data_IF_322495185413
#
_entry.id   IF_322495185413
#
_cell.length_a   1.000
_cell.length_b   1.000
_cell.length_c   1.000
_cell.angle_alpha   90.00
_cell.angle_beta   90.00
_cell.angle_gamma   90.00
#
_symmetry.space_group_name_H-M   'P 1'
#
loop_
_entity.id
_entity.type
_entity.pdbx_description
1 polymer ?
#
# COMPACT_ATOMS: atom_id res chain seq x y z
N UNK A 1 64.07 -16.82 -8.47
CA UNK A 1 63.06 -18.29 -9.77
C UNK A 1 62.32 -17.51 -10.66
N UNK A 2 62.21 -17.31 -12.07
CA UNK A 2 62.17 -16.48 -12.48
C UNK A 2 60.54 -16.36 -13.56
N UNK A 3 60.04 -15.56 -14.17
CA UNK A 3 58.65 -15.40 -15.01
C UNK A 3 58.35 -13.63 -15.40
N UNK A 4 58.96 -13.86 -16.66
CA UNK A 4 58.32 -12.37 -17.16
C UNK A 4 56.99 -12.48 -17.85
N UNK A 5 56.38 -11.30 -17.91
CA UNK A 5 55.94 -11.03 -19.18
C UNK A 5 54.74 -10.05 -19.53
N UNK A 6 54.98 -8.15 -20.25
CA UNK A 6 54.17 -7.60 -20.85
C UNK A 6 52.47 -7.53 -20.65
N UNK A 7 52.27 -6.49 -19.93
CA UNK A 7 50.80 -6.92 -20.26
C UNK A 7 50.28 -5.24 -21.06
N UNK A 8 50.40 -5.03 -22.22
CA UNK A 8 50.55 -3.48 -22.67
C UNK A 8 49.09 -3.43 -22.70
N UNK A 9 48.69 -1.99 -22.25
CA UNK A 9 46.81 -0.95 -22.13
C UNK A 9 46.45 -0.85 -23.86
N UNK A 10 45.95 -1.77 -23.82
CA UNK A 10 45.10 -1.73 -24.94
C UNK A 10 43.67 -1.04 -24.94
N UNK A 11 43.76 0.30 -24.77
CA UNK A 11 42.50 1.36 -25.18
C UNK A 11 41.11 0.67 -25.66
N UNK A 12 40.18 0.39 -25.32
CA UNK A 12 38.81 -0.30 -25.63
C UNK A 12 38.51 0.46 -26.40
N UNK A 13 38.44 0.05 -27.67
CA UNK A 13 37.26 0.52 -29.07
C UNK A 13 36.11 1.27 -29.08
N UNK A 14 35.93 2.55 -29.81
CA UNK A 14 34.17 2.91 -29.57
C UNK A 14 33.38 1.89 -30.28
N UNK A 15 32.43 1.27 -29.83
CA UNK A 15 31.36 0.63 -30.41
C UNK A 15 30.77 1.34 -31.61
N UNK A 16 30.69 0.89 -32.72
CA UNK A 16 29.67 1.42 -33.77
C UNK A 16 28.29 1.62 -33.25
N UNK A 17 27.82 2.83 -33.87
CA UNK A 17 26.06 3.26 -33.52
C UNK A 17 25.20 2.16 -34.41
N UNK A 18 24.28 1.42 -33.71
CA UNK A 18 23.15 0.78 -34.81
C UNK A 18 22.06 0.89 -34.30
N UNK A 19 21.29 1.33 -35.43
CA UNK A 19 19.89 2.14 -35.53
C UNK A 19 19.57 0.99 -35.33
N UNK A 20 18.58 1.50 -34.11
CA UNK A 20 17.31 0.89 -33.80
C UNK A 20 16.01 0.28 -34.25
N UNK A 21 15.62 -0.77 -33.69
CA UNK A 21 14.51 -1.80 -33.91
C UNK A 21 13.40 -0.93 -34.80
N UNK A 22 13.34 0.25 -34.62
CA UNK A 22 12.26 0.88 -35.77
C UNK A 22 12.99 1.06 -37.22
N UNK A 23 14.58 1.51 -37.42
CA UNK A 23 14.64 1.71 -38.35
C UNK A 23 15.31 0.58 -39.39
N UNK A 24 15.38 -0.65 -38.69
CA UNK A 24 15.25 -1.46 -39.42
C UNK A 24 14.40 -2.13 -39.64
N UNK A 25 13.17 -1.59 -39.28
CA UNK A 25 11.81 -2.05 -39.38
C UNK A 25 11.27 -1.09 -40.56
N UNK A 26 11.32 0.54 -40.97
CA UNK A 26 11.71 1.02 -41.91
C UNK A 26 12.05 0.65 -43.38
N UNK A 27 13.44 0.07 -43.03
CA UNK A 27 14.48 -0.71 -44.15
C UNK A 27 13.63 -1.60 -44.71
N UNK A 28 12.97 -2.65 -43.80
CA UNK A 28 12.37 -3.93 -44.48
C UNK A 28 11.04 -3.62 -44.68
N UNK A 29 10.54 -2.69 -44.47
CA UNK A 29 9.32 -2.26 -45.26
C UNK A 29 9.33 -1.74 -46.75
N UNK A 30 10.39 -0.86 -47.14
CA UNK A 30 10.80 -0.55 -48.22
C UNK A 30 11.49 -1.55 -49.27
N UNK A 31 12.16 -2.24 -48.61
CA UNK A 31 12.41 -3.17 -49.28
C UNK A 31 10.88 -4.56 -50.07
N UNK A 32 10.27 -4.99 -48.96
CA UNK A 32 9.26 -5.60 -49.58
C UNK A 32 7.92 -4.89 -50.36
N UNK A 33 7.96 -3.22 -50.17
CA UNK A 33 7.32 -2.72 -51.14
C UNK A 33 7.92 -2.47 -52.54
N UNK A 34 9.07 -2.80 -53.30
CA UNK A 34 10.17 -2.85 -53.99
C UNK A 34 9.67 -3.89 -55.27
N UNK A 35 9.34 -5.38 -54.92
CA UNK A 35 9.16 -6.58 -55.62
C UNK A 35 7.25 -7.14 -55.20
N UNK A 36 6.61 -5.96 -56.20
CA UNK A 36 5.62 -6.67 -56.50
C UNK A 36 5.62 -8.05 -58.11
N UNK A 37 5.60 -9.28 -57.06
CA UNK A 37 5.54 -10.32 -57.92
C UNK A 37 4.51 -10.36 -58.72
N UNK A 38 4.37 -10.24 -60.36
CA UNK A 38 3.66 -10.01 -61.49
C UNK A 38 2.67 -11.80 -61.13
N UNK A 39 3.06 -12.65 -60.56
CA UNK A 39 2.23 -14.06 -60.52
C UNK A 39 1.78 -13.85 -59.81
N UNK A 40 1.64 -13.23 -58.53
CA UNK A 40 0.67 -13.61 -57.53
C UNK A 40 -0.69 -13.33 -57.45
N UNK A 41 -1.28 -14.27 -56.94
CA UNK A 41 -2.85 -13.54 -56.74
C UNK A 41 -3.35 -12.65 -55.95
N UNK A 42 -4.52 -11.86 -56.31
CA UNK A 42 -4.43 -10.31 -55.16
C UNK A 42 -4.52 -10.76 -53.95
N UNK A 43 -5.41 -11.95 -53.40
CA UNK A 43 -5.44 -12.89 -52.14
C UNK A 43 -4.45 -13.34 -51.71
N UNK A 44 -3.10 -13.53 -52.50
CA UNK A 44 -1.87 -13.68 -52.02
C UNK A 44 -0.90 -12.62 -51.48
N UNK A 45 -1.06 -11.45 -52.44
CA UNK A 45 -0.80 -10.13 -51.82
C UNK A 45 -1.31 -9.32 -51.08
N UNK A 46 -2.63 -9.85 -50.80
CA UNK A 46 -3.14 -9.07 -49.62
C UNK A 46 -4.12 -9.95 -49.41
N UNK A 47 -3.54 -10.88 -47.89
CA UNK A 47 -4.03 -11.62 -47.18
C UNK A 47 -5.28 -10.92 -46.10
N UNK A 48 -4.97 -9.83 -46.03
CA UNK A 48 -5.40 -8.82 -45.07
C UNK A 48 -6.51 -8.07 -45.38
N UNK A 49 -7.02 -7.84 -46.56
CA UNK A 49 -7.70 -7.13 -47.34
C UNK A 49 -9.02 -8.30 -47.72
N UNK A 50 -8.34 -9.37 -48.13
CA UNK A 50 -9.20 -10.51 -48.00
C UNK A 50 -9.58 -11.63 -46.96
N UNK A 51 -9.18 -11.33 -46.15
CA UNK A 51 -9.73 -11.89 -44.76
C UNK A 51 -10.78 -11.83 -44.85
N UNK A 52 -11.72 -11.28 -45.32
CA UNK A 52 -13.77 -11.45 -45.27
C UNK A 52 -14.20 -12.10 -46.62
N UNK A 53 -14.25 -12.83 -47.01
CA UNK A 53 -14.53 -13.87 -47.95
C UNK A 53 -15.91 -13.49 -48.31
N UNK A 54 -16.67 -13.28 -47.25
CA UNK A 54 -17.87 -12.16 -47.64
C UNK A 54 -18.85 -11.07 -46.76
N UNK A 55 -19.05 -10.63 -47.06
CA UNK A 55 -19.98 -9.36 -46.76
C UNK A 55 -20.84 -9.94 -45.52
N UNK A 56 -21.52 -10.76 -45.59
CA UNK A 56 -22.98 -11.19 -44.96
C UNK A 56 -22.40 -12.37 -44.52
N UNK A 57 -21.40 -13.41 -44.29
CA UNK A 57 -21.00 -13.71 -43.24
C UNK A 57 -20.42 -13.17 -42.13
N UNK A 58 -19.29 -12.01 -42.36
CA UNK A 58 -18.98 -11.27 -41.43
C UNK A 58 -20.23 -10.40 -40.98
N UNK A 59 -21.27 -9.91 -41.61
CA UNK A 59 -22.48 -9.33 -40.54
C UNK A 59 -23.10 -10.14 -39.95
N UNK A 60 -23.55 -11.30 -40.13
CA UNK A 60 -24.16 -12.64 -39.26
C UNK A 60 -23.15 -12.97 -38.61
N UNK A 61 -21.59 -12.67 -38.20
CA UNK A 61 -20.54 -13.26 -37.10
C UNK A 61 -20.66 -11.80 -36.38
N UNK A 62 -20.82 -10.72 -36.49
CA UNK A 62 -20.49 -9.71 -35.55
C UNK A 62 -22.21 -9.16 -35.32
N UNK A 63 -23.04 -9.81 -35.86
CA UNK A 63 -24.73 -9.42 -34.92
C UNK A 63 -24.40 -11.09 -34.10
N UNK A 64 -23.86 -11.72 -34.48
CA UNK A 64 -24.10 -13.02 -33.10
C UNK A 64 -22.72 -12.34 -32.23
N UNK A 65 -22.15 -11.50 -32.28
CA UNK A 65 -21.24 -11.61 -31.49
C UNK A 65 -21.78 -10.36 -30.28
N UNK A 66 -22.51 -9.44 -31.30
CA UNK A 66 -23.09 -8.58 -30.39
C UNK A 66 -24.52 -9.48 -29.49
N UNK A 67 -25.04 -10.34 -30.08
CA UNK A 67 -26.05 -11.03 -29.40
C UNK A 67 -25.70 -12.04 -28.58
N UNK A 68 -23.79 -12.62 -28.46
CA UNK A 68 -23.64 -13.22 -27.28
C UNK A 68 -23.07 -12.24 -25.93
N UNK A 69 -22.36 -11.15 -26.70
CA UNK A 69 -22.08 -10.20 -25.95
C UNK A 69 -23.21 -9.23 -24.62
N UNK A 70 -24.55 -9.55 -25.52
CA UNK A 70 -25.86 -8.77 -24.93
C UNK A 70 -26.18 -10.31 -23.96
N UNK A 71 -26.52 -11.20 -24.35
CA UNK A 71 -26.81 -12.73 -23.31
C UNK A 71 -26.00 -13.15 -22.71
N UNK A 72 -24.61 -13.14 -22.34
CA UNK A 72 -23.65 -12.93 -21.32
C UNK A 72 -23.54 -11.66 -20.75
N UNK A 73 -24.51 -10.20 -21.07
CA UNK A 73 -24.53 -9.45 -20.07
C UNK A 73 -26.03 -9.47 -19.42
N UNK A 74 -26.63 -10.38 -19.85
CA UNK A 74 -28.08 -11.17 -19.45
C UNK A 74 -27.32 -12.06 -18.48
N UNK A 75 -26.26 -11.70 -17.55
CA UNK A 75 -25.94 -12.50 -15.82
C UNK A 75 -27.56 -12.68 -15.41
N UNK A 76 -27.78 -13.35 -14.59
CA UNK A 76 -29.16 -13.21 -13.75
C UNK A 76 -29.06 -12.41 -12.74
N UNK A 77 -29.55 -11.33 -11.87
CA UNK A 77 -29.54 -10.67 -11.17
C UNK A 77 -28.78 -11.57 -10.14
N UNK A 78 -28.89 -12.46 -9.46
CA UNK A 78 -28.83 -12.84 -7.93
C UNK A 78 -27.15 -13.31 -8.27
N UNK A 79 -26.27 -13.03 -9.10
CA UNK A 79 -24.93 -13.51 -8.83
C UNK A 79 -23.94 -11.97 -9.27
N UNK A 80 -24.41 -11.11 -8.47
CA UNK A 80 -23.53 -9.87 -8.59
C UNK A 80 -23.35 -9.45 -7.49
N UNK A 81 -22.39 -10.41 -6.85
CA UNK A 81 -21.63 -10.08 -5.15
C UNK A 81 -21.91 -8.48 -5.44
N UNK A 82 -22.22 -8.18 -4.06
CA UNK A 82 -22.20 -6.48 -3.49
C UNK A 82 -21.01 -6.09 -4.25
N UNK A 83 -20.87 -6.21 -5.27
CA UNK A 83 -18.98 -5.78 -5.10
C UNK A 83 -18.75 -4.56 -5.79
N UNK A 84 -19.75 -3.90 -6.59
CA UNK A 84 -19.92 -2.82 -7.78
C UNK A 84 -20.25 -1.57 -7.04
N UNK A 85 -20.65 -1.63 -6.18
CA UNK A 85 -21.49 -0.34 -5.04
C UNK A 85 -20.30 -0.04 -3.85
N UNK A 86 -19.29 0.47 -4.07
CA UNK A 86 -18.53 0.27 -2.56
C UNK A 86 -19.39 0.98 -1.68
N UNK A 87 -19.97 0.52 -0.59
CA UNK A 87 -20.69 1.17 0.37
C UNK A 87 -19.66 1.26 1.58
N UNK A 88 -19.74 2.88 2.11
CA UNK A 88 -18.77 3.27 3.21
C UNK A 88 -19.25 2.38 4.66
N UNK A 89 -18.23 1.47 4.76
CA UNK A 89 -18.69 0.48 5.72
C UNK A 89 -18.29 1.53 6.87
N UNK A 90 -19.23 2.24 7.71
CA UNK A 90 -19.05 2.40 8.92
C UNK A 90 -18.54 1.74 9.75
N UNK A 91 -17.10 1.42 10.94
CA UNK A 91 -17.43 0.74 11.81
C UNK A 91 -17.22 1.36 12.89
N UNK A 92 -18.11 0.65 13.76
CA UNK A 92 -18.32 1.28 15.34
C UNK A 92 -16.87 1.12 16.15
N UNK A 93 -16.41 1.76 16.78
CA UNK A 93 -15.09 1.89 17.78
C UNK A 93 -15.32 0.16 18.51
N UNK A 94 -14.89 -0.72 18.09
CA UNK A 94 -14.78 -1.97 19.07
C UNK A 94 -14.04 -1.67 20.43
N UNK A 95 -15.15 -1.70 21.69
CA UNK A 95 -15.01 -1.59 23.17
C UNK A 95 -14.33 -2.63 23.46
N UNK A 96 -13.17 -3.18 24.24
CA UNK A 96 -12.38 -4.18 24.24
C UNK A 96 -12.62 -4.77 26.00
N UNK A 97 -13.19 -6.24 26.14
CA UNK A 97 -13.97 -6.29 27.84
C UNK A 97 -12.90 -6.13 28.27
N UNK A 98 -12.68 -5.69 29.69
CA UNK A 98 -11.33 -5.66 30.63
C UNK A 98 -11.15 -6.92 30.65
N UNK A 99 -9.50 -7.08 31.02
CA UNK A 99 -9.00 -8.38 31.61
C UNK A 99 -9.68 -9.07 32.94
N UNK A 100 -9.59 -10.31 32.55
CA UNK A 100 -9.73 -10.74 33.59
C UNK A 100 -9.59 -12.17 33.86
N UNK A 101 -8.32 -11.77 35.57
CA UNK A 101 -7.44 -13.07 35.77
C UNK A 101 -8.36 -14.22 35.98
N UNK A 102 -7.86 -15.19 35.98
CA UNK A 102 -8.51 -16.29 36.45
C UNK A 102 -7.62 -16.52 37.74
N UNK A 103 -9.26 -17.31 38.14
CA UNK A 103 -9.23 -17.24 39.72
C UNK A 103 -7.78 -17.98 40.21
N UNK A 104 -8.14 -19.33 39.74
CA UNK A 104 -6.80 -19.77 40.33
C UNK A 104 -5.22 -19.05 40.02
N UNK A 105 -5.14 -18.62 38.61
CA UNK A 105 -3.87 -17.52 38.97
C UNK A 105 -3.79 -16.29 39.80
N UNK A 106 -4.79 -15.87 39.87
CA UNK A 106 -5.06 -14.84 41.19
C UNK A 106 -4.88 -15.69 42.39
N UNK A 107 -5.27 -16.60 43.08
CA UNK A 107 -4.70 -17.32 43.94
C UNK A 107 -3.34 -17.37 43.95
N UNK A 108 -2.87 -17.94 43.20
CA UNK A 108 -1.15 -17.74 43.15
C UNK A 108 -0.08 -16.86 43.00
N UNK A 109 -1.12 -16.19 42.74
CA UNK A 109 0.28 -14.74 42.68
C UNK A 109 0.67 -14.49 44.23
N UNK A 110 1.94 -14.07 44.21
CA UNK A 110 2.59 -13.08 45.36
C UNK A 110 1.53 -12.02 45.82
N UNK A 111 1.91 -11.81 47.17
CA UNK A 111 0.62 -11.22 47.75
C UNK A 111 0.48 -9.81 46.98
N UNK A 112 2.10 -9.18 46.85
CA UNK A 112 2.57 -8.08 46.46
C UNK A 112 1.55 -7.45 44.42
N UNK A 113 1.57 -8.49 44.04
CA UNK A 113 0.89 -8.65 42.42
C UNK A 113 -0.62 -9.21 42.57
N UNK A 114 -1.06 -9.33 43.62
CA UNK A 114 -2.26 -9.99 43.65
C UNK A 114 -3.60 -8.62 43.76
N UNK A 115 -4.31 -8.57 42.70
CA UNK A 115 -5.37 -7.56 42.43
C UNK A 115 -6.18 -7.44 43.82
N UNK A 116 -6.22 -6.10 44.41
CA UNK A 116 -7.17 -6.22 45.45
C UNK A 116 -8.29 -5.90 45.41
N UNK A 117 -9.42 -6.48 44.14
CA UNK A 117 -10.38 -5.77 43.63
C UNK A 117 -11.43 -6.11 45.32
N UNK A 118 -12.13 -4.76 45.33
CA UNK A 118 -13.19 -5.02 46.45
C UNK A 118 -14.34 -5.76 45.70
N UNK A 119 -14.92 -6.35 46.75
CA UNK A 119 -16.84 -7.28 46.05
C UNK A 119 -16.97 -5.77 45.75
N UNK A 120 -17.54 -6.07 44.47
CA UNK A 120 -18.56 -5.15 43.97
C UNK A 120 -19.57 -4.83 44.71
N UNK A 121 -20.23 -5.77 45.49
CA UNK A 121 -21.33 -5.93 46.57
C UNK A 121 -20.79 -6.04 48.28
N UNK A 122 -19.58 -5.12 48.12
CA UNK A 122 -19.23 -5.19 49.95
C UNK A 122 -20.55 -4.30 50.35
N UNK A 123 -20.93 -4.53 51.40
CA UNK A 123 -22.07 -3.86 51.89
C UNK A 123 -21.22 -2.78 52.56
N UNK A 124 -21.83 -1.48 52.21
CA UNK A 124 -21.67 -0.02 51.76
C UNK A 124 -21.90 0.02 53.20
N UNK A 125 -20.87 -0.06 53.71
CA UNK A 125 -21.24 0.79 55.59
C UNK A 125 -21.83 2.06 55.40
N UNK A 126 -23.03 2.06 55.82
CA UNK A 126 -23.97 3.05 55.81
C UNK A 126 -24.68 3.53 54.65
N UNK A 127 -25.54 3.02 54.30
CA UNK A 127 -26.57 4.02 53.24
C UNK A 127 -26.63 4.81 54.06
N UNK A 128 -26.10 6.06 54.17
CA UNK A 128 -26.53 7.28 54.69
C UNK A 128 -28.07 7.46 54.00
N UNK A 129 -29.08 8.01 54.83
CA UNK A 129 -30.35 7.68 54.24
C UNK A 129 -30.39 8.93 53.06
N UNK A 130 -31.14 8.08 52.18
CA UNK A 130 -31.34 8.47 51.09
C UNK A 130 -32.04 9.58 50.74
N UNK A 131 -30.95 10.74 50.56
CA UNK A 131 -31.98 12.25 50.49
C UNK A 131 -32.63 12.30 48.77
N UNK A 132 -33.94 12.00 48.56
CA UNK A 132 -34.18 12.26 47.23
C UNK A 132 -34.22 14.04 47.13
N UNK A 133 -33.58 13.99 45.74
CA UNK A 133 -33.71 15.94 46.10
C UNK A 133 -34.85 16.03 45.49
N UNK A 134 -35.02 17.37 44.91
CA UNK A 134 -36.07 18.37 44.27
C UNK A 134 -36.23 18.23 42.85
N UNK A 135 -37.19 17.68 42.21
CA UNK A 135 -37.41 18.08 40.89
C UNK A 135 -36.49 19.31 40.30
N UNK A 136 -36.11 20.20 40.96
CA UNK A 136 -35.57 21.38 40.44
C UNK A 136 -34.07 20.87 40.76
N UNK A 137 -33.65 20.17 41.78
CA UNK A 137 -31.93 20.05 42.23
C UNK A 137 -31.56 18.62 40.99
N UNK A 138 -32.68 17.95 40.82
CA UNK A 138 -32.71 16.44 39.60
C UNK A 138 -32.29 17.42 38.38
N UNK A 139 -33.26 18.04 38.32
CA UNK A 139 -33.14 19.04 36.64
C UNK A 139 -31.80 19.61 36.36
N UNK A 140 -31.20 20.45 38.01
CA UNK A 140 -30.13 20.92 38.02
C UNK A 140 -28.55 20.07 37.81
N UNK A 141 -28.79 18.76 38.48
CA UNK A 141 -27.59 17.88 38.52
C UNK A 141 -27.70 16.94 37.03
N UNK A 142 -28.57 17.00 36.51
CA UNK A 142 -28.59 16.21 35.14
C UNK A 142 -28.04 17.35 33.89
N UNK A 143 -28.14 18.58 34.07
CA UNK A 143 -27.53 19.73 33.09
C UNK A 143 -26.54 19.93 33.24
N UNK A 144 -25.75 19.78 35.11
CA UNK A 144 -24.35 19.70 35.46
C UNK A 144 -23.37 18.53 34.72
N UNK A 145 -24.19 17.63 35.12
CA UNK A 145 -23.86 15.87 34.17
C UNK A 145 -22.96 16.07 32.56
N UNK A 146 -24.41 16.69 31.78
CA UNK A 146 -24.08 17.11 30.39
C UNK A 146 -23.25 17.89 29.99
N UNK A 147 -23.13 19.18 31.39
CA UNK A 147 -22.10 19.54 30.87
C UNK A 147 -20.36 19.59 31.11
N UNK A 148 -20.75 18.65 31.80
CA UNK A 148 -19.28 18.04 32.46
C UNK A 148 -18.48 16.66 31.39
N UNK A 149 -19.75 15.68 31.21
CA UNK A 149 -19.40 14.90 29.74
C UNK A 149 -18.44 15.90 28.52
N UNK A 150 -19.37 16.87 28.05
CA UNK A 150 -18.99 17.80 27.30
C UNK A 150 -17.36 18.04 26.97
N UNK A 151 -17.41 18.58 28.71
CA UNK A 151 -15.94 19.57 28.94
C UNK A 151 -14.76 18.05 28.61
N UNK A 152 -15.04 17.12 29.47
CA UNK A 152 -14.42 15.81 29.18
C UNK A 152 -14.32 15.15 27.72
N UNK A 153 -15.19 15.20 26.72
CA UNK A 153 -15.05 14.79 25.59
C UNK A 153 -14.28 15.67 25.01
N UNK A 154 -14.52 17.35 24.78
CA UNK A 154 -13.86 18.28 24.05
C UNK A 154 -12.00 18.32 24.94
N UNK A 155 -11.75 18.23 25.86
CA UNK A 155 -10.70 17.98 26.80
C UNK A 155 -10.02 16.63 25.94
N UNK A 156 -10.58 15.67 26.03
CA UNK A 156 -9.82 14.61 25.56
C UNK A 156 -9.59 14.13 23.92
N UNK A 157 -10.61 15.64 23.18
CA UNK A 157 -10.35 15.16 21.87
C UNK A 157 -9.09 16.74 21.45
N UNK A 158 -8.93 17.00 22.26
CA UNK A 158 -7.80 18.29 22.38
C UNK A 158 -6.55 17.44 22.62
N UNK A 159 -6.16 16.70 23.09
CA UNK A 159 -5.08 15.70 23.96
C UNK A 159 -4.90 14.80 22.90
N UNK A 160 -6.12 14.01 22.18
CA UNK A 160 -5.58 13.37 20.88
C UNK A 160 -4.99 14.06 19.77
N UNK A 161 -5.34 15.47 18.98
CA UNK A 161 -5.05 15.97 18.51
C UNK A 161 -3.29 16.44 18.76
N UNK A 162 -3.61 17.09 19.96
CA UNK A 162 -1.56 17.06 20.63
C UNK A 162 -0.97 15.85 20.42
N UNK A 163 -1.19 14.95 20.39
CA UNK A 163 -0.63 13.14 20.57
C UNK A 163 -0.21 13.24 19.30
N UNK A 164 -1.41 13.18 18.05
CA UNK A 164 -1.33 12.90 16.72
C UNK A 164 -0.01 14.06 16.39
N UNK A 165 -0.06 15.68 16.34
CA UNK A 165 0.72 16.27 16.04
C UNK A 165 2.13 16.02 16.51
N UNK A 166 2.22 15.71 18.08
CA UNK A 166 3.95 15.23 18.69
C UNK A 166 4.13 13.78 18.05
N UNK A 167 3.24 12.91 17.65
CA UNK A 167 3.89 11.39 16.80
C UNK A 167 4.37 12.10 15.28
N UNK A 168 3.24 12.48 14.45
CA UNK A 168 3.87 13.41 13.69
C UNK A 168 5.30 14.04 13.52
N UNK A 169 5.78 14.77 14.35
CA UNK A 169 6.76 15.77 14.63
C UNK A 169 7.66 14.88 15.14
N UNK A 170 7.49 13.58 15.71
CA UNK A 170 8.80 12.62 16.23
C UNK A 170 8.99 12.07 15.26
N UNK A 171 7.85 11.33 14.13
CA UNK A 171 8.20 10.86 13.21
C UNK A 171 9.28 11.88 12.08
N UNK A 172 8.73 12.68 11.73
CA UNK A 172 9.74 13.44 11.02
C UNK A 172 11.15 13.87 11.39
N UNK A 173 11.12 13.82 12.86
CA UNK A 173 12.43 14.02 13.38
C UNK A 173 13.28 12.83 13.10
N UNK A 174 13.05 11.91 13.54
CA UNK A 174 13.80 10.38 13.71
C UNK A 174 13.93 10.36 11.74
N UNK A 175 12.89 10.82 10.67
CA UNK A 175 13.44 10.41 9.60
C UNK A 175 14.67 11.07 8.63
N UNK A 176 14.58 12.73 9.69
CA UNK A 176 15.64 13.47 9.26
C UNK A 176 17.14 13.01 9.68
N UNK A 177 16.72 12.10 11.06
CA UNK A 177 18.28 11.71 11.58
C UNK A 177 18.84 10.38 11.37
N UNK A 178 17.53 9.35 10.56
CA UNK A 178 18.00 8.66 9.53
C UNK A 178 18.46 8.86 8.28
N UNK A 179 18.31 10.12 7.62
CA UNK A 179 18.57 10.55 6.64
C UNK A 179 20.20 11.17 6.79
N UNK A 180 20.14 11.85 7.86
CA UNK A 180 21.48 12.35 8.15
C UNK A 180 22.59 11.01 8.14
N UNK A 181 22.06 9.96 8.92
CA UNK A 181 23.27 9.46 9.20
C UNK A 181 23.49 7.96 7.97
N UNK A 182 22.36 8.36 7.31
CA UNK A 182 22.78 7.69 6.09
C UNK A 182 23.50 8.29 5.04
N UNK A 183 23.21 9.62 4.84
CA UNK A 183 24.57 10.54 4.19
C UNK A 183 26.06 10.17 4.58
N UNK A 184 26.08 10.46 6.16
CA UNK A 184 27.55 10.10 6.50
C UNK A 184 27.79 8.97 6.05
N UNK A 185 27.48 7.38 6.74
CA UNK A 185 27.75 6.53 5.84
C UNK A 185 28.25 6.37 4.31
N UNK A 186 27.00 6.95 3.79
CA UNK A 186 27.39 6.92 2.09
C UNK A 186 29.08 7.56 1.63
N UNK A 187 29.25 9.08 2.54
CA UNK A 187 30.27 9.51 2.40
C UNK A 187 31.18 9.02 2.72
N UNK A 188 31.78 8.11 3.90
CA UNK A 188 32.51 7.77 4.32
C UNK A 188 32.60 6.27 3.40
N UNK A 189 31.90 5.69 2.73
CA UNK A 189 31.88 4.30 1.74
C UNK A 189 32.53 5.10 0.65
N UNK A 190 32.57 6.32 0.12
CA UNK A 190 33.23 7.02 -1.03
C UNK A 190 34.31 7.09 -0.83
N UNK A 191 34.95 7.62 0.36
CA UNK A 191 35.82 7.64 0.61
C UNK A 191 36.99 6.81 1.16
N UNK A 192 36.48 5.61 1.81
CA UNK A 192 37.49 4.12 1.46
C UNK A 192 37.35 3.63 0.53
N UNK A 193 36.22 3.68 -0.65
CA UNK A 193 36.46 3.21 -1.96
C UNK A 193 37.46 3.71 -3.19
N UNK A 194 37.66 5.45 -2.54
CA UNK A 194 38.91 6.30 -3.28
C UNK A 194 39.95 5.81 -2.42
N UNK A 195 40.60 5.85 -1.30
CA UNK A 195 41.68 5.30 -0.80
C UNK A 195 41.69 3.88 -1.37
N UNK A 196 41.30 2.93 -1.25
CA UNK A 196 41.54 1.16 -2.10
C UNK A 196 41.73 1.80 -3.32
N UNK A 197 41.36 2.42 -4.53
CA UNK A 197 41.82 2.35 -5.79
C UNK A 197 43.26 2.81 -5.43
N UNK A 198 43.25 4.48 -4.86
CA UNK A 198 44.90 4.97 -4.86
C UNK A 198 45.44 3.99 -4.31
N UNK A 199 45.55 3.20 -3.32
CA UNK A 199 46.30 2.06 -2.88
C UNK A 199 46.70 0.82 -3.86
N UNK A 200 45.31 0.75 -4.55
CA UNK A 200 45.81 -0.62 -5.57
C UNK A 200 47.09 -0.01 -6.68
N UNK A 201 46.29 1.56 -7.41
CA UNK A 201 47.29 2.03 -8.23
C UNK A 201 48.91 1.89 -7.82
N UNK A 202 49.45 2.17 -6.38
CA UNK A 202 50.58 2.35 -6.16
C UNK A 202 51.25 1.24 -5.70
N UNK A 203 50.52 0.09 -6.10
CA UNK A 203 50.86 -1.35 -5.67
C UNK A 203 51.38 -1.99 -6.93
N UNK A 204 50.74 -1.63 -8.14
CA UNK A 204 50.88 -2.12 -9.66
C UNK A 204 52.69 -0.99 -10.11
#
# INVERSE_FOLDING_TARGET
MPGDEDRSDKKKSHRARHSGVSAEKKKLKKTKSVGKDETLTARQRNPKAFAINSAISAERNFRRKEDLTRRNNTSPLWTKPLMFLHQDVTREQKVFKPLKIPKTLQRSLPYKDKPKHAAVDGVKDEERIAVILSPHEQKVNKMMKMIKTNFEDKKNKEKMEMNERARKFKAEQEQEKVAYHKRQQNLKRKMCRAISKVKGKSKS
#
